data_IF_003639080384
#
_entry.id   IF_003639080384
#
_cell.length_a   1.000
_cell.length_b   1.000
_cell.length_c   1.000
_cell.angle_alpha   90.00
_cell.angle_beta   90.00
_cell.angle_gamma   90.00
#
_symmetry.space_group_name_H-M   'P 1'
#
loop_
_entity.id
_entity.type
_entity.pdbx_description
1 polymer ?
#
# COMPACT_ATOMS: atom_id res chain seq x y z
N UNK A 1 -2.89 4.34 5.77
CA UNK A 1 -3.90 5.35 5.73
C UNK A 1 -3.28 6.72 6.02
N UNK A 2 -2.61 6.39 7.56
CA UNK A 2 -2.36 7.45 8.56
C UNK A 2 -0.93 7.53 8.69
N UNK A 3 -0.08 8.11 8.35
CA UNK A 3 1.17 8.67 8.38
C UNK A 3 1.52 9.61 9.68
N UNK A 4 2.82 9.43 9.91
CA UNK A 4 3.00 10.55 11.66
C UNK A 4 2.68 11.93 10.89
N UNK A 5 3.39 12.83 10.01
CA UNK A 5 2.86 14.01 9.42
C UNK A 5 1.07 14.29 9.56
N UNK A 6 0.08 13.33 9.44
CA UNK A 6 -1.10 13.19 9.28
C UNK A 6 -2.01 13.18 11.24
N UNK A 7 -1.26 12.36 11.44
CA UNK A 7 -1.33 11.74 13.00
C UNK A 7 -0.99 13.18 13.89
N UNK A 8 0.18 13.81 13.58
CA UNK A 8 0.75 14.92 14.21
C UNK A 8 -0.50 16.17 14.02
N UNK A 9 -0.92 16.35 12.66
CA UNK A 9 -1.95 16.82 12.35
C UNK A 9 -3.34 17.10 13.23
N UNK A 10 -3.89 15.36 13.29
CA UNK A 10 -4.96 15.20 14.29
C UNK A 10 -4.56 15.25 15.28
N UNK A 11 -3.82 15.50 15.95
CA UNK A 11 -3.45 15.23 16.99
C UNK A 11 -3.23 16.81 17.61
N UNK A 12 -3.13 17.51 16.83
CA UNK A 12 -2.89 19.35 17.00
C UNK A 12 -3.97 20.12 16.95
N UNK A 13 -5.14 19.64 16.23
CA UNK A 13 -6.51 19.51 16.08
C UNK A 13 -7.19 19.13 16.99
N UNK A 14 -7.00 18.26 18.02
CA UNK A 14 -7.66 17.93 19.27
C UNK A 14 -7.03 18.55 20.39
N UNK A 15 -6.03 19.13 20.22
CA UNK A 15 -5.21 19.44 21.47
C UNK A 15 -4.24 18.85 22.23
N UNK A 16 -4.35 17.31 21.85
CA UNK A 16 -3.97 16.45 22.69
C UNK A 16 -2.22 15.92 22.65
N UNK A 17 -1.74 15.69 23.33
CA UNK A 17 -0.46 15.92 23.52
C UNK A 17 0.57 14.29 22.90
N UNK A 18 1.06 14.65 21.86
CA UNK A 18 1.59 13.35 21.53
C UNK A 18 2.14 12.84 22.81
N UNK A 19 3.09 13.49 22.77
CA UNK A 19 3.86 12.30 24.19
C UNK A 19 3.47 11.72 24.99
N UNK A 20 2.22 11.88 25.01
CA UNK A 20 1.14 11.30 26.03
C UNK A 20 1.14 9.63 25.90
N UNK A 21 1.48 9.00 27.21
CA UNK A 21 1.13 7.72 26.98
C UNK A 21 -0.58 7.42 26.33
N UNK A 22 -0.12 6.01 25.50
CA UNK A 22 -1.58 5.36 24.72
C UNK A 22 -2.59 4.90 25.62
N UNK A 23 -2.24 4.55 27.19
CA UNK A 23 -3.21 4.07 28.22
C UNK A 23 -4.23 5.50 29.20
N UNK A 24 -3.32 6.44 28.64
CA UNK A 24 -4.18 8.02 28.85
C UNK A 24 -5.40 8.45 28.39
N UNK A 25 -5.19 7.86 26.86
CA UNK A 25 -6.54 7.92 26.32
C UNK A 25 -7.98 7.69 26.81
N UNK A 26 -8.98 8.54 26.78
CA UNK A 26 -10.53 8.31 27.53
C UNK A 26 -11.27 7.66 25.94
N UNK A 27 -12.15 7.15 26.30
CA UNK A 27 -13.16 6.70 24.66
C UNK A 27 -13.19 8.38 24.50
N UNK A 28 -13.89 8.95 24.83
CA UNK A 28 -13.79 10.61 24.12
C UNK A 28 -13.03 10.89 22.62
N UNK A 29 -11.57 10.71 23.55
CA UNK A 29 -10.57 11.36 22.66
C UNK A 29 -10.54 10.33 21.44
N UNK A 30 -10.55 8.92 21.87
CA UNK A 30 -11.07 7.17 20.74
C UNK A 30 -11.87 8.30 19.76
N UNK A 31 -13.30 8.18 19.96
CA UNK A 31 -14.05 9.30 19.40
C UNK A 31 -14.32 10.24 18.56
N UNK A 32 -13.39 11.30 19.02
CA UNK A 32 -13.06 12.55 18.35
C UNK A 32 -11.74 12.42 17.37
N UNK A 33 -11.10 11.36 17.58
CA UNK A 33 -9.68 10.60 16.65
C UNK A 33 -10.33 10.16 15.34
N UNK A 34 -11.42 9.25 15.71
CA UNK A 34 -11.76 8.76 14.65
C UNK A 34 -12.83 9.55 13.81
N UNK A 35 -13.58 10.38 14.07
CA UNK A 35 -14.25 11.42 13.55
C UNK A 35 -13.52 12.74 13.15
N UNK A 36 -12.42 13.03 13.34
CA UNK A 36 -11.15 13.11 12.64
C UNK A 36 -10.55 13.05 11.37
N UNK A 37 -10.50 11.36 11.73
CA UNK A 37 -9.78 10.57 10.46
C UNK A 37 -10.71 10.03 9.36
N UNK A 38 -12.00 10.33 9.62
CA UNK A 38 -13.08 10.12 8.50
C UNK A 38 -13.57 11.27 8.05
N UNK A 39 -13.91 12.81 8.42
CA UNK A 39 -14.09 13.83 7.84
C UNK A 39 -12.97 14.57 8.07
N UNK A 40 -11.68 14.79 7.75
CA UNK A 40 -10.45 15.58 8.46
C UNK A 40 -10.52 17.41 8.02
N UNK A 41 -11.52 17.70 6.53
CA UNK A 41 -11.83 18.67 5.85
C UNK A 41 -12.88 19.07 7.05
N UNK A 42 -13.67 18.99 7.68
CA UNK A 42 -14.79 19.13 8.84
C UNK A 42 -13.81 19.97 10.20
N UNK A 43 -12.85 19.54 10.30
CA UNK A 43 -11.33 20.02 11.58
C UNK A 43 -10.82 20.96 11.16
N UNK A 44 -10.73 21.38 10.19
CA UNK A 44 -9.78 22.41 9.42
C UNK A 44 -8.50 22.02 8.76
N UNK A 45 -8.11 20.53 8.53
CA UNK A 45 -7.53 20.00 7.92
C UNK A 45 -7.08 20.23 6.79
N UNK A 46 -6.22 20.87 6.17
CA UNK A 46 -6.21 21.11 4.54
C UNK A 46 -5.70 20.38 3.66
N UNK A 47 -6.80 20.62 2.27
CA UNK A 47 -6.87 19.32 1.24
C UNK A 47 -5.00 18.31 1.09
N UNK A 48 -4.34 19.23 0.66
CA UNK A 48 -3.43 18.71 0.70
C UNK A 48 -2.17 17.95 1.41
N UNK A 49 -3.05 17.13 2.82
CA UNK A 49 -2.56 16.22 3.69
C UNK A 49 -3.84 15.20 3.26
N UNK A 50 -4.34 15.28 2.15
CA UNK A 50 -5.71 13.93 2.19
C UNK A 50 -4.79 13.39 0.89
N UNK A 51 -4.99 11.68 1.36
CA UNK A 51 -4.16 10.89 0.43
C UNK A 51 -5.27 10.62 -0.75
N UNK A 52 -6.32 10.93 -1.02
CA UNK A 52 -6.90 10.84 -2.39
C UNK A 52 -7.80 12.26 -2.58
N UNK A 53 -7.19 13.17 -3.01
CA UNK A 53 -7.42 14.34 -3.46
C UNK A 53 -7.99 14.78 -4.82
N UNK A 54 -9.02 15.33 -5.32
CA UNK A 54 -9.81 15.00 -6.72
C UNK A 54 -10.25 13.79 -6.72
N UNK A 55 -11.03 12.94 -5.81
CA UNK A 55 -11.21 11.77 -6.41
C UNK A 55 -11.85 11.53 -8.02
N UNK A 56 -11.74 10.94 -8.92
CA UNK A 56 -12.31 11.41 -10.08
C UNK A 56 -14.03 10.72 -10.57
N UNK A 57 -14.42 10.14 -9.57
CA UNK A 57 -15.93 9.94 -9.61
C UNK A 57 -16.42 11.32 -8.71
N UNK A 58 -16.28 11.44 -7.08
CA UNK A 58 -17.23 12.43 -6.30
C UNK A 58 -16.52 13.77 -6.66
N UNK A 59 -15.22 13.71 -7.21
CA UNK A 59 -14.50 15.32 -7.31
C UNK A 59 -14.30 15.87 -6.14
N UNK A 60 -14.29 15.23 -4.98
CA UNK A 60 -14.30 16.09 -3.69
C UNK A 60 -12.25 15.26 -2.94
N UNK A 61 -11.69 16.25 -2.36
CA UNK A 61 -10.77 15.71 -1.66
C UNK A 61 -10.94 14.71 -0.35
N UNK A 62 -10.64 13.81 -0.22
CA UNK A 62 -11.00 12.46 0.45
C UNK A 62 -9.66 11.95 1.45
N UNK A 63 -10.06 11.57 2.48
CA UNK A 63 -9.15 10.75 3.15
C UNK A 63 -9.69 9.43 3.53
N UNK A 64 -9.11 8.33 2.83
CA UNK A 64 -9.63 7.17 2.93
C UNK A 64 -8.71 6.23 3.62
N UNK A 65 -9.11 5.53 4.84
CA UNK A 65 -8.44 4.62 5.17
C UNK A 65 -8.72 3.03 5.72
N UNK A 66 -8.21 2.21 5.69
CA UNK A 66 -8.04 1.03 6.52
C UNK A 66 -8.67 -0.03 5.40
N UNK A 67 -9.55 -0.94 5.14
CA UNK A 67 -10.23 -1.53 3.82
C UNK A 67 -10.37 -0.57 2.42
N UNK A 68 -11.02 0.18 2.96
CA UNK A 68 -11.67 1.10 1.66
C UNK A 68 -10.26 1.84 1.18
N UNK A 69 -9.41 2.11 1.67
CA UNK A 69 -8.05 2.30 0.94
C UNK A 69 -7.94 1.27 -0.38
N UNK A 70 -7.64 -0.11 0.23
CA UNK A 70 -7.20 -1.15 -0.50
C UNK A 70 -8.10 -1.35 -1.90
N UNK A 71 -9.73 -1.24 -1.51
CA UNK A 71 -10.70 -1.15 -2.59
C UNK A 71 -11.20 0.15 -3.28
N UNK A 72 -10.45 1.13 -2.99
CA UNK A 72 -10.52 2.76 -3.56
C UNK A 72 -8.76 2.35 -5.02
N UNK A 73 -8.05 1.47 -4.30
CA UNK A 73 -6.80 1.14 -5.20
C UNK A 73 -7.15 0.03 -6.34
N UNK A 74 -8.08 -1.04 -6.06
CA UNK A 74 -7.93 -1.90 -7.09
C UNK A 74 -9.54 -1.40 -7.94
N UNK A 75 -10.45 -0.21 -7.49
CA UNK A 75 -11.01 0.07 -8.49
C UNK A 75 -10.23 0.55 -9.15
N UNK A 76 -9.30 2.09 -9.11
CA UNK A 76 -8.04 2.74 -9.95
C UNK A 76 -7.75 1.73 -10.89
N UNK A 77 -6.71 0.64 -10.43
CA UNK A 77 -6.31 -0.77 -11.31
C UNK A 77 -7.23 -0.96 -12.20
N UNK A 78 -8.10 -1.57 -11.91
CA UNK A 78 -9.17 -2.27 -12.95
C UNK A 78 -9.69 -1.34 -14.14
N UNK A 79 -9.98 -0.02 -13.52
CA UNK A 79 -9.97 1.28 -14.61
C UNK A 79 -9.10 1.14 -15.68
N UNK A 80 -7.65 1.04 -14.83
CA UNK A 80 -6.63 1.54 -15.64
C UNK A 80 -6.17 0.33 -16.74
N UNK A 81 -6.79 -1.25 -16.15
CA UNK A 81 -6.74 -2.45 -17.00
C UNK A 81 -7.79 -2.17 -18.30
N UNK A 82 -9.26 -1.82 -17.70
CA UNK A 82 -10.57 -1.80 -18.72
C UNK A 82 -10.08 -0.52 -19.83
N UNK A 83 -9.41 0.45 -19.88
CA UNK A 83 -9.19 1.65 -20.41
C UNK A 83 -8.22 1.12 -21.54
N UNK A 84 -7.82 -0.06 -21.29
CA UNK A 84 -5.80 -0.46 -21.58
C UNK A 84 -4.75 0.54 -21.53
N UNK A 85 -5.14 1.36 -20.65
CA UNK A 85 -3.65 2.54 -20.36
C UNK A 85 -2.60 1.74 -20.64
N UNK A 86 -1.48 2.36 -20.68
CA UNK A 86 -0.24 1.58 -20.88
C UNK A 86 0.23 1.22 -19.32
N UNK A 87 -0.35 1.95 -18.33
CA UNK A 87 -0.01 1.81 -16.60
C UNK A 87 -0.52 0.48 -16.46
N UNK A 88 -2.14 0.51 -17.06
CA UNK A 88 -3.13 -1.24 -16.91
C UNK A 88 -2.27 -2.19 -17.77
N UNK A 89 -2.17 -2.20 -18.60
CA UNK A 89 -1.09 -3.46 -19.53
C UNK A 89 0.11 -3.60 -18.68
N UNK A 90 0.66 -3.00 -17.93
CA UNK A 90 1.99 -3.28 -17.14
C UNK A 90 1.22 -3.94 -15.83
N UNK A 91 0.14 -3.70 -15.03
CA UNK A 91 -0.64 -4.28 -14.08
C UNK A 91 -0.98 -5.34 -14.56
N UNK A 92 -1.69 -5.51 -15.25
CA UNK A 92 -1.79 -6.67 -15.56
C UNK A 92 -1.12 -7.99 -16.00
N UNK A 93 -0.05 -7.34 -16.73
CA UNK A 93 1.27 -8.23 -16.52
C UNK A 93 1.77 -8.15 -15.90
N UNK A 94 1.75 -7.91 -14.59
CA UNK A 94 2.65 -8.06 -12.94
C UNK A 94 3.80 -7.19 -13.33
N UNK A 95 4.21 -6.04 -14.26
CA UNK A 95 5.26 -5.49 -14.55
C UNK A 95 5.32 -3.95 -13.80
N UNK A 96 6.75 -3.90 -12.90
CA UNK A 96 6.94 -2.26 -13.10
C UNK A 96 6.37 -1.35 -13.57
N UNK A 97 5.80 -0.26 -13.08
CA UNK A 97 4.87 0.43 -13.84
C UNK A 97 5.52 2.12 -14.75
N UNK A 98 6.34 2.51 -13.52
CA UNK A 98 7.11 4.13 -13.44
C UNK A 98 8.20 3.90 -14.69
N UNK A 99 8.39 2.88 -15.41
CA UNK A 99 9.43 3.44 -16.69
C UNK A 99 10.60 2.25 -16.31
N UNK A 100 10.94 2.19 -15.00
CA UNK A 100 11.72 1.49 -14.65
C UNK A 100 12.29 0.10 -15.74
N UNK A 101 14.08 0.13 -16.02
CA UNK A 101 14.31 -0.62 -16.75
C UNK A 101 14.74 -2.24 -15.93
N UNK A 102 14.45 -2.75 -16.75
CA UNK A 102 13.40 -4.31 -16.36
C UNK A 102 14.58 -5.20 -16.94
N UNK A 103 15.39 -4.89 -17.83
CA UNK A 103 16.50 -5.63 -18.46
C UNK A 103 17.33 -6.37 -17.08
N UNK A 104 17.78 -5.99 -16.23
CA UNK A 104 18.27 -6.31 -14.93
C UNK A 104 17.74 -6.15 -13.47
N UNK A 105 16.75 -5.30 -13.27
CA UNK A 105 16.08 -5.20 -12.21
C UNK A 105 14.69 -5.48 -12.34
N UNK A 106 14.53 -6.32 -11.07
CA UNK A 106 13.09 -6.86 -10.74
C UNK A 106 12.41 -8.18 -11.50
N UNK A 107 13.73 -9.36 -11.51
CA UNK A 107 14.02 -10.29 -11.71
C UNK A 107 13.25 -11.22 -10.23
N UNK A 108 12.40 -12.18 -10.64
CA UNK A 108 11.65 -12.84 -9.43
C UNK A 108 11.81 -13.93 -9.82
N UNK A 109 12.80 -14.50 -9.58
CA UNK A 109 13.70 -16.19 -9.41
C UNK A 109 15.10 -15.79 -9.08
N UNK A 110 15.48 -17.40 -8.16
CA UNK A 110 16.85 -17.59 -7.77
C UNK A 110 17.88 -17.20 -8.94
N UNK A 111 19.03 -16.69 -8.31
CA UNK A 111 19.89 -16.52 -9.41
C UNK A 111 20.13 -18.21 -9.70
N UNK A 112 20.16 -18.28 -10.99
CA UNK A 112 20.62 -19.64 -11.71
C UNK A 112 22.59 -19.42 -11.00
N UNK A 113 22.95 -20.43 -10.40
CA UNK A 113 24.15 -19.96 -9.95
C UNK A 113 24.84 -21.32 -10.94
N UNK A 114 26.18 -21.44 -11.25
CA UNK A 114 26.74 -22.81 -11.87
C UNK A 114 26.14 -24.43 -11.11
N UNK A 115 25.52 -24.18 -11.68
CA UNK A 115 24.99 -26.34 -11.44
C UNK A 115 26.18 -27.43 -11.80
N UNK A 116 27.58 -27.84 -11.19
CA UNK A 116 28.02 -28.45 -11.77
C UNK A 116 26.96 -30.25 -11.63
N UNK A 117 27.28 -30.49 -12.84
CA UNK A 117 26.79 -32.08 -13.55
C UNK A 117 26.70 -32.98 -12.18
N UNK A 118 27.74 -33.00 -11.18
CA UNK A 118 27.84 -34.30 -10.46
C UNK A 118 26.70 -34.18 -9.20
N UNK A 119 26.43 -32.65 -8.80
CA UNK A 119 25.16 -32.62 -7.70
C UNK A 119 24.21 -32.34 -8.07
N UNK A 120 23.98 -32.28 -9.77
CA UNK A 120 22.08 -32.66 -9.90
C UNK A 120 22.37 -34.00 -10.23
N UNK A 121 23.23 -34.70 -10.26
CA UNK A 121 22.80 -36.58 -10.57
C UNK A 121 23.04 -36.80 -8.91
N UNK A 122 23.32 -35.98 -7.76
CA UNK A 122 22.75 -36.99 -6.61
C UNK A 122 21.57 -36.45 -6.33
N UNK A 123 21.54 -35.06 -6.36
CA UNK A 123 19.92 -34.67 -5.96
C UNK A 123 18.99 -35.27 -6.48
N UNK A 124 19.47 -35.62 -7.43
CA UNK A 124 18.27 -36.51 -8.30
C UNK A 124 17.81 -38.01 -7.67
N UNK A 125 19.29 -38.49 -7.51
CA UNK A 125 19.12 -40.21 -6.83
C UNK A 125 18.76 -39.65 -5.09
N UNK A 126 18.77 -38.74 -4.68
CA UNK A 126 18.26 -38.59 -3.26
C UNK A 126 16.74 -38.17 -3.29
N UNK A 127 16.27 -37.34 -4.45
CA UNK A 127 14.64 -37.17 -4.54
C UNK A 127 14.03 -38.51 -5.06
N UNK A 128 14.74 -39.84 -6.05
CA UNK A 128 14.29 -40.49 -5.84
C UNK A 128 14.15 -41.78 -4.96
N UNK A 129 15.00 -41.59 -4.06
CA UNK A 129 15.33 -42.53 -3.23
C UNK A 129 14.27 -41.88 -1.81
N UNK A 130 13.72 -40.39 -1.65
CA UNK A 130 12.38 -40.08 -0.70
C UNK A 130 11.59 -40.37 -1.40
N UNK A 131 11.33 -41.32 -2.01
CA UNK A 131 9.70 -41.44 -2.83
C UNK A 131 9.53 -42.51 -2.78
N UNK A 132 10.25 -43.39 -2.49
CA UNK A 132 10.10 -44.81 -1.87
C UNK A 132 9.73 -45.07 -0.90
#
# INVERSE_FOLDING_TARGET
>A
GVGTSFASAALRVLGIDPNSPIGVLTDKHISDLESVLRNPAQYGIPSWLFNRQRDPISGQNLHVIGPDLLMALRRDVETMIKTKSWKGVRHSLGLKVRGQKTKTTGRLGQTVGVKRKKEIAQAQQQKTEASK
#
